data_IF_585410998496
#
_entry.id   IF_585410998496
#
_cell.length_a   1.000
_cell.length_b   1.000
_cell.length_c   1.000
_cell.angle_alpha   90.00
_cell.angle_beta   90.00
_cell.angle_gamma   90.00
#
_symmetry.space_group_name_H-M   'P 1'
#
loop_
_entity.id
_entity.type
_entity.pdbx_description
1 polymer ?
#
# COMPACT_ATOMS: atom_id res chain seq x y z
N UNK A 1 36.27 -12.15 -6.80
CA UNK A 1 35.02 -12.61 -6.44
C UNK A 1 34.42 -12.70 -4.97
N UNK A 2 34.27 -12.05 -4.17
CA UNK A 2 34.52 -12.71 -2.48
C UNK A 2 33.69 -13.67 -2.69
N UNK A 3 33.73 -14.96 -1.59
CA UNK A 3 32.51 -15.96 -1.75
C UNK A 3 31.44 -15.50 -0.77
N UNK A 4 31.35 -14.17 -0.49
CA UNK A 4 30.20 -13.16 0.04
C UNK A 4 29.48 -12.60 -0.33
N UNK A 5 29.75 -12.78 -1.86
CA UNK A 5 28.70 -11.85 -2.63
C UNK A 5 27.39 -12.85 -2.86
N UNK A 6 26.42 -12.13 -2.75
CA UNK A 6 25.02 -13.06 -3.01
C UNK A 6 24.32 -12.13 -3.63
N UNK A 7 23.92 -12.85 -5.42
CA UNK A 7 23.20 -12.27 -5.81
C UNK A 7 22.15 -11.92 -5.99
N UNK A 8 21.03 -10.84 -5.69
CA UNK A 8 20.10 -10.05 -6.07
C UNK A 8 19.53 -10.44 -4.18
N UNK A 9 20.85 -10.37 -3.49
CA UNK A 9 20.46 -10.25 -1.55
C UNK A 9 20.13 -11.38 -1.48
N UNK A 10 19.56 -12.56 -1.99
CA UNK A 10 19.22 -13.91 -1.64
C UNK A 10 19.74 -14.73 -0.37
N UNK A 11 18.98 -15.10 0.58
CA UNK A 11 19.17 -15.56 2.02
C UNK A 11 20.76 -14.33 2.91
N UNK A 12 20.66 -12.96 2.28
CA UNK A 12 21.17 -12.17 2.66
C UNK A 12 19.86 -11.36 4.15
N UNK A 13 20.16 -11.20 5.98
CA UNK A 13 19.39 -11.10 6.49
C UNK A 13 20.15 -9.34 6.65
N UNK A 14 18.71 -8.14 6.19
CA UNK A 14 19.39 -7.37 6.25
C UNK A 14 18.73 -6.36 7.73
N UNK A 15 17.68 -6.94 8.15
CA UNK A 15 17.17 -6.17 9.73
C UNK A 15 16.02 -7.65 10.21
N UNK A 16 15.89 -7.17 11.36
CA UNK A 16 14.97 -7.72 11.97
C UNK A 16 13.70 -7.15 12.56
N UNK A 17 12.78 -7.84 12.19
CA UNK A 17 11.25 -7.08 11.95
C UNK A 17 10.33 -7.56 12.88
N UNK A 18 9.42 -6.85 13.41
CA UNK A 18 8.09 -7.53 14.58
C UNK A 18 6.84 -7.07 13.77
N UNK A 19 6.52 -6.24 12.89
CA UNK A 19 5.47 -5.75 11.99
C UNK A 19 5.03 -6.81 11.44
N UNK A 20 5.61 -8.30 10.62
CA UNK A 20 5.20 -8.74 9.97
C UNK A 20 5.74 -10.24 10.20
N UNK A 21 5.21 -11.35 10.28
CA UNK A 21 5.34 -12.66 10.63
C UNK A 21 5.18 -14.00 9.35
N UNK A 22 5.52 -13.48 8.05
CA UNK A 22 5.20 -14.35 7.10
C UNK A 22 5.58 -15.85 7.20
N UNK A 23 5.29 -17.06 7.38
CA UNK A 23 5.91 -18.32 7.50
C UNK A 23 6.16 -18.70 6.47
N UNK A 24 7.70 -19.51 6.81
CA UNK A 24 8.38 -20.13 5.29
C UNK A 24 8.05 -20.70 4.66
N UNK A 25 6.90 -21.35 4.58
CA UNK A 25 6.12 -22.39 3.74
C UNK A 25 5.10 -21.67 2.89
N UNK A 26 4.82 -20.29 3.25
CA UNK A 26 3.68 -19.47 2.84
C UNK A 26 2.42 -19.55 3.33
N UNK A 27 2.08 -20.32 4.30
CA UNK A 27 0.82 -20.95 5.23
C UNK A 27 -0.18 -20.17 6.32
N UNK A 28 0.75 -19.23 6.62
CA UNK A 28 0.34 -18.29 7.27
C UNK A 28 0.74 -16.74 7.36
N UNK A 29 0.47 -15.88 7.39
CA UNK A 29 0.98 -14.89 7.91
C UNK A 29 0.52 -13.74 8.73
N UNK A 30 1.20 -13.33 10.11
CA UNK A 30 0.77 -12.48 10.93
C UNK A 30 1.08 -10.81 11.23
N UNK A 31 0.22 -10.13 11.49
CA UNK A 31 1.06 -8.89 11.88
C UNK A 31 0.63 -8.61 13.53
N UNK A 32 1.86 -8.33 13.97
CA UNK A 32 2.33 -7.82 15.35
C UNK A 32 1.87 -9.57 16.22
N UNK A 33 2.17 -10.47 15.91
CA UNK A 33 1.15 -11.73 16.44
C UNK A 33 0.04 -12.19 16.17
N UNK A 34 -0.99 -11.17 15.27
CA UNK A 34 -2.15 -11.30 15.16
C UNK A 34 -2.45 -12.34 13.70
N UNK A 35 -3.26 -13.17 13.26
CA UNK A 35 -3.03 -13.89 12.58
C UNK A 35 -4.03 -13.41 11.20
N UNK A 36 -3.29 -12.98 9.88
CA UNK A 36 -4.19 -12.41 9.17
C UNK A 36 -5.81 -12.69 8.34
N UNK A 37 -6.32 -13.92 8.87
CA UNK A 37 -7.52 -14.96 9.22
C UNK A 37 -8.14 -14.29 10.06
N UNK A 38 -8.01 -13.76 11.03
CA UNK A 38 -8.68 -13.07 11.94
C UNK A 38 -8.80 -11.44 11.96
N UNK A 39 -7.78 -10.82 10.63
CA UNK A 39 -7.99 -9.37 10.89
C UNK A 39 -9.00 -8.93 9.38
N UNK A 40 -8.65 -9.89 8.37
CA UNK A 40 -9.14 -9.62 6.65
C UNK A 40 -11.05 -10.06 7.39
N UNK A 41 -11.48 -8.52 6.30
CA UNK A 41 -12.82 -8.63 6.56
C UNK A 41 -13.39 -8.68 7.86
N UNK A 42 -12.94 -8.37 9.12
CA UNK A 42 -13.55 -7.92 10.76
C UNK A 42 -12.98 -6.97 10.99
N UNK A 43 -11.58 -6.33 11.14
CA UNK A 43 -11.04 -5.02 11.03
C UNK A 43 -10.76 -4.30 10.15
N UNK A 44 -10.99 -2.90 10.02
CA UNK A 44 -10.88 -1.91 9.03
C UNK A 44 -9.37 -1.22 9.02
N UNK A 45 -9.03 -1.21 7.62
CA UNK A 45 -7.69 -1.42 7.35
C UNK A 45 -6.82 0.02 8.06
N UNK A 46 -7.67 0.96 8.24
CA UNK A 46 -6.80 1.90 9.03
C UNK A 46 -6.94 1.65 10.61
N UNK A 47 -7.70 0.42 11.50
CA UNK A 47 -6.89 -0.13 12.70
C UNK A 47 -6.03 -1.00 12.64
N UNK A 48 -6.06 -1.80 11.16
CA UNK A 48 -5.11 -2.71 10.89
C UNK A 48 -3.57 -1.68 10.95
N UNK A 49 -3.72 -0.75 9.91
CA UNK A 49 -2.79 0.49 10.07
C UNK A 49 -2.05 0.69 11.45
N UNK A 50 -2.81 0.99 12.49
CA UNK A 50 -2.41 1.44 13.57
C UNK A 50 -2.00 -0.35 14.87
N UNK A 51 -2.21 -1.56 14.72
CA UNK A 51 -1.84 -2.55 14.45
C UNK A 51 -0.56 -2.56 13.95
N UNK A 52 0.31 -1.98 13.06
CA UNK A 52 1.31 -2.31 12.55
C UNK A 52 2.14 -1.08 12.84
N UNK A 53 1.91 0.45 13.22
CA UNK A 53 2.80 1.09 13.47
C UNK A 53 2.93 0.82 14.97
N UNK A 54 1.62 1.35 15.65
CA UNK A 54 1.59 1.06 17.11
C UNK A 54 1.21 -0.19 18.26
N UNK A 55 1.15 -0.97 17.66
CA UNK A 55 0.62 -2.45 18.06
C UNK A 55 -0.16 -2.13 18.68
N UNK A 56 -1.51 -1.75 18.33
CA UNK A 56 -2.71 -0.95 18.91
C UNK A 56 -3.81 -0.96 17.95
N UNK A 57 -4.67 -1.55 18.34
CA UNK A 57 -5.44 -1.09 16.93
C UNK A 57 -6.50 0.46 16.73
N UNK A 58 -6.30 1.02 17.65
CA UNK A 58 -6.78 2.24 17.93
C UNK A 58 -5.51 3.26 18.58
N UNK A 59 -5.61 4.68 18.65
CA UNK A 59 -6.60 5.04 17.47
C UNK A 59 -6.74 5.07 15.96
N UNK A 60 -5.78 4.21 15.23
CA UNK A 60 -5.64 3.86 13.89
C UNK A 60 -5.31 5.16 12.61
N UNK A 61 -5.31 4.77 11.73
CA UNK A 61 -5.56 6.19 10.49
C UNK A 61 -6.47 7.57 10.97
N UNK A 62 -6.03 8.31 11.26
CA UNK A 62 -6.75 9.72 11.12
C UNK A 62 -7.66 9.97 9.53
N UNK A 63 -8.53 10.94 9.70
CA UNK A 63 -9.20 10.93 8.52
C UNK A 63 -8.24 11.85 7.73
N UNK A 64 -8.26 11.77 6.55
CA UNK A 64 -7.60 13.05 5.63
C UNK A 64 -7.45 14.10 5.58
N UNK A 65 -6.48 14.77 5.31
CA UNK A 65 -6.69 16.35 5.35
C UNK A 65 -7.25 16.77 4.24
N UNK A 66 -8.04 18.17 4.84
CA UNK A 66 -8.71 18.37 3.20
C UNK A 66 -7.75 19.52 2.61
N UNK A 67 -6.93 18.55 1.53
CA UNK A 67 -5.39 19.33 0.85
C UNK A 67 -5.81 18.68 -0.66
N UNK A 68 -5.70 19.39 -1.44
CA UNK A 68 -5.99 18.90 -3.00
C UNK A 68 -5.08 18.35 -3.76
N UNK A 69 -4.85 17.28 -4.23
CA UNK A 69 -3.89 16.69 -5.68
C UNK A 69 -3.35 17.84 -5.93
N UNK A 70 -2.22 18.28 -5.74
CA UNK A 70 -1.13 19.43 -6.42
C UNK A 70 -0.45 19.20 -8.69
N UNK A 71 -1.06 17.95 -8.64
CA UNK A 71 -0.34 17.22 -9.94
C UNK A 71 -1.49 16.52 -10.86
N UNK A 72 -1.27 16.20 -11.74
CA UNK A 72 -2.28 15.87 -12.63
C UNK A 72 -1.48 15.67 -13.92
N UNK A 73 -0.71 14.55 -14.06
CA UNK A 73 -0.14 14.04 -15.34
C UNK A 73 -1.09 13.02 -16.12
N UNK A 74 -1.75 12.44 -15.27
CA UNK A 74 -3.01 11.59 -16.17
C UNK A 74 -2.14 10.23 -15.76
N UNK A 75 -1.36 9.85 -14.84
CA UNK A 75 -1.50 8.47 -14.56
C UNK A 75 -0.86 8.66 -12.87
N UNK A 76 -1.92 8.02 -12.62
CA UNK A 76 -2.40 7.90 -11.12
C UNK A 76 -1.83 7.91 -9.68
N UNK A 77 -0.28 6.70 -10.55
CA UNK A 77 0.47 6.75 -9.59
C UNK A 77 1.43 7.62 -9.50
N UNK A 78 1.81 8.09 -10.39
CA UNK A 78 2.80 9.41 -10.48
C UNK A 78 2.53 10.67 -9.92
N UNK A 79 1.34 10.60 -10.20
CA UNK A 79 0.27 12.24 -9.72
C UNK A 79 0.31 11.66 -7.64
N UNK A 80 -0.03 10.71 -7.50
CA UNK A 80 0.31 9.92 -5.71
C UNK A 80 1.80 10.56 -5.71
N UNK A 81 2.34 9.68 -6.00
CA UNK A 81 3.79 9.72 -5.52
C UNK A 81 4.47 11.27 -5.36
N UNK A 82 4.60 11.89 -6.46
CA UNK A 82 4.81 13.09 -6.44
C UNK A 82 3.90 14.03 -5.42
N UNK A 83 2.81 13.89 -5.45
CA UNK A 83 1.73 14.32 -4.22
C UNK A 83 2.50 14.10 -2.78
N UNK A 84 2.86 13.21 -2.62
CA UNK A 84 3.51 12.56 -1.24
C UNK A 84 4.46 13.05 -1.08
N UNK A 85 5.27 13.32 -2.23
CA UNK A 85 6.47 13.95 -2.03
C UNK A 85 6.32 15.49 -1.72
N UNK A 86 5.58 16.08 -2.30
CA UNK A 86 4.90 17.47 -2.00
C UNK A 86 4.67 17.77 -0.87
N UNK A 87 4.45 16.81 0.17
CA UNK A 87 3.60 17.02 1.65
C UNK A 87 4.73 17.31 2.36
N UNK A 88 6.19 17.11 2.53
CA UNK A 88 7.15 17.57 3.13
C UNK A 88 7.69 19.02 3.54
N UNK A 89 7.47 19.84 2.15
CA UNK A 89 7.68 21.37 2.43
C UNK A 89 6.61 22.15 2.58
N UNK A 90 5.19 21.50 2.06
CA UNK A 90 4.02 21.69 2.62
C UNK A 90 3.29 21.97 3.82
N UNK A 91 3.89 21.01 4.36
CA UNK A 91 3.45 20.80 5.79
C UNK A 91 4.39 21.03 6.97
N UNK A 92 5.83 21.16 6.38
CA UNK A 92 7.30 21.45 7.01
C UNK A 92 7.30 20.44 7.95
N UNK A 93 7.28 18.96 7.20
CA UNK A 93 7.90 17.85 7.62
C UNK A 93 9.47 18.30 7.89
N UNK A 94 9.82 17.69 8.97
CA UNK A 94 11.69 17.51 9.36
C UNK A 94 12.02 16.28 9.46
N UNK A 95 13.48 15.99 9.02
CA UNK A 95 14.23 14.96 8.90
C UNK A 95 13.64 14.39 10.36
N UNK A 96 13.66 12.85 9.90
CA UNK A 96 13.63 11.99 11.61
C UNK A 96 14.59 12.61 12.75
N UNK A 97 15.63 12.27 12.27
CA UNK A 97 16.49 12.71 12.99
C UNK A 97 16.26 14.33 14.08
N UNK A 98 15.80 15.29 13.13
CA UNK A 98 15.50 16.42 13.85
C UNK A 98 14.37 16.23 14.80
N UNK A 99 13.41 15.20 15.11
CA UNK A 99 12.08 14.99 15.36
C UNK A 99 12.06 13.66 16.98
N UNK A 100 10.96 14.00 17.64
CA UNK A 100 10.93 12.62 18.16
C UNK A 100 9.88 11.74 17.61
N UNK A 101 9.32 10.56 17.98
CA UNK A 101 8.90 9.50 18.01
C UNK A 101 7.28 9.61 17.79
N UNK A 102 6.67 10.48 18.69
CA UNK A 102 5.53 11.48 18.71
C UNK A 102 4.96 11.99 17.39
N UNK A 103 6.54 12.93 16.80
CA UNK A 103 5.71 13.40 15.87
C UNK A 103 6.27 13.00 14.38
N UNK A 104 7.25 11.79 14.24
CA UNK A 104 7.51 11.38 13.34
C UNK A 104 6.13 10.36 13.08
N UNK A 105 5.54 9.82 14.11
CA UNK A 105 4.50 8.68 14.27
C UNK A 105 3.11 9.61 13.45
N UNK A 106 2.76 10.98 14.06
CA UNK A 106 1.75 11.62 13.69
C UNK A 106 2.04 12.20 11.91
N UNK A 107 3.41 12.64 11.65
CA UNK A 107 3.44 12.94 10.13
C UNK A 107 3.39 11.48 9.15
N UNK A 108 3.54 10.58 9.87
CA UNK A 108 3.41 9.16 9.15
C UNK A 108 2.08 8.53 8.90
N UNK A 109 1.22 9.23 10.01
CA UNK A 109 -0.38 8.74 10.18
C UNK A 109 -1.09 9.74 8.89
N UNK A 110 -0.33 10.99 8.61
CA UNK A 110 -1.10 12.37 8.40
C UNK A 110 -0.69 11.73 6.57
N UNK A 111 0.85 10.93 6.28
CA UNK A 111 1.07 10.97 5.27
C UNK A 111 0.44 9.60 4.60
N UNK A 112 0.26 8.89 5.28
CA UNK A 112 0.13 7.56 4.90
C UNK A 112 -1.64 7.65 4.44
N UNK A 113 -2.54 8.32 5.36
CA UNK A 113 -3.90 8.43 4.85
C UNK A 113 -4.10 9.36 3.59
N UNK A 114 -2.99 10.30 3.35
CA UNK A 114 -3.63 11.02 1.68
C UNK A 114 -3.09 10.59 1.09
N UNK A 115 -2.59 9.29 1.22
CA UNK A 115 -1.88 8.29 -0.27
C UNK A 115 -3.44 7.82 -0.42
N UNK A 116 -4.50 7.62 0.15
CA UNK A 116 -5.52 7.22 -0.13
C UNK A 116 -6.54 7.99 -0.23
N UNK A 117 -6.42 9.27 0.08
CA UNK A 117 -7.26 10.77 -0.21
C UNK A 117 -6.34 10.84 -1.89
N UNK A 118 -5.09 10.87 -1.94
CA UNK A 118 -5.01 11.71 -3.61
C UNK A 118 -4.90 10.41 -4.50
N UNK A 119 -4.96 9.29 -4.20
CA UNK A 119 -5.11 7.96 -5.14
C UNK A 119 -7.01 8.05 -5.45
N UNK A 120 -7.47 8.76 -4.46
CA UNK A 120 -9.17 8.51 -4.92
C UNK A 120 -9.32 9.73 -5.72
N UNK A 121 -8.50 10.84 -4.87
CA UNK A 121 -8.62 12.13 -6.59
C UNK A 121 -8.01 12.21 -7.81
N UNK A 122 -6.83 11.36 -8.03
CA UNK A 122 -6.41 10.98 -9.15
C UNK A 122 -7.53 9.98 -9.83
N UNK A 123 -7.83 8.61 -9.55
CA UNK A 123 -8.62 8.35 -10.19
C UNK A 123 -10.04 8.32 -10.47
N UNK A 124 -10.66 9.70 -9.53
CA UNK A 124 -11.43 10.07 -9.65
C UNK A 124 -11.73 11.20 -11.54
N UNK A 125 -10.00 12.09 -11.55
CA UNK A 125 -9.68 12.95 -12.34
C UNK A 125 -10.48 13.80 -12.53
N UNK A 126 -10.05 15.05 -13.34
CA UNK A 126 -10.65 16.38 -13.25
C UNK A 126 -11.71 16.93 -13.80
N UNK A 127 -12.26 16.12 -14.74
CA UNK A 127 -13.24 16.54 -15.61
C UNK A 127 -14.20 15.83 -14.67
N UNK A 128 -14.49 15.36 -13.72
CA UNK A 128 -15.86 14.82 -12.84
C UNK A 128 -15.46 15.96 -11.80
N UNK A 129 -16.67 16.28 -11.31
CA UNK A 129 -16.88 17.48 -9.80
C UNK A 129 -16.20 16.68 -8.81
N UNK A 130 -16.02 17.44 -8.09
CA UNK A 130 -15.29 16.98 -6.62
C UNK A 130 -16.41 16.76 -5.43
N UNK A 131 -16.24 15.83 -4.59
CA UNK A 131 -17.20 15.46 -3.98
C UNK A 131 -17.37 16.41 -3.14
N UNK A 132 -18.20 17.05 -2.15
CA UNK A 132 -18.11 17.74 -0.92
C UNK A 132 -17.78 17.24 -0.10
N UNK A 133 -17.15 17.47 1.12
CA UNK A 133 -16.05 16.83 2.15
C UNK A 133 -17.64 16.51 3.19
N UNK A 134 -18.45 17.19 3.05
CA UNK A 134 -19.86 16.64 3.92
C UNK A 134 -20.69 15.75 3.48
N UNK A 135 -20.14 14.88 2.51
CA UNK A 135 -20.57 13.47 1.74
C UNK A 135 -19.37 12.27 2.17
N UNK A 136 -18.44 12.92 2.47
CA UNK A 136 -17.21 12.21 2.31
C UNK A 136 -17.19 11.55 3.77
N UNK A 137 -17.09 13.10 4.75
CA UNK A 137 -17.57 13.11 6.49
C UNK A 137 -18.66 12.22 7.14
N UNK A 138 -19.61 11.64 5.97
CA UNK A 138 -20.56 10.44 6.23
C UNK A 138 -19.60 9.06 6.54
N UNK A 139 -18.90 8.86 6.09
CA UNK A 139 -18.18 7.46 5.79
C UNK A 139 -17.78 7.15 7.56
N UNK A 140 -17.35 6.31 7.67
CA UNK A 140 -17.21 5.57 9.03
C UNK A 140 -15.55 4.73 9.02
N UNK A 141 -15.22 4.61 7.83
CA UNK A 141 -13.73 3.83 7.76
C UNK A 141 -12.72 5.02 6.58
N UNK A 142 -11.19 4.96 6.90
CA UNK A 142 -10.68 5.19 5.76
C UNK A 142 -10.98 5.33 4.19
N UNK A 143 -11.21 4.03 4.47
CA UNK A 143 -11.64 2.94 2.74
C UNK A 143 -12.76 3.64 2.32
N UNK A 144 -13.66 3.65 2.89
CA UNK A 144 -15.22 3.73 2.52
C UNK A 144 -15.07 5.47 2.27
N UNK A 145 -14.20 6.25 2.99
CA UNK A 145 -13.81 8.02 2.60
C UNK A 145 -13.26 7.81 1.39
N UNK A 146 -12.11 7.05 0.91
CA UNK A 146 -11.47 6.97 -0.41
C UNK A 146 -12.50 6.93 -1.26
N UNK A 147 -13.62 5.97 -1.09
CA UNK A 147 -14.07 5.43 -2.44
C UNK A 147 -15.11 6.57 -2.05
N UNK A 148 -15.80 7.25 -1.30
CA UNK A 148 -16.72 7.84 -1.97
C UNK A 148 -16.25 9.12 -2.26
N UNK A 149 -15.04 9.49 -1.68
CA UNK A 149 -14.09 10.57 -2.75
C UNK A 149 -14.10 10.64 -4.44
N UNK A 150 -13.75 9.04 -4.81
CA UNK A 150 -13.50 8.28 -5.28
C UNK A 150 -14.69 8.24 -6.96
N UNK A 151 -15.92 7.94 -6.19
CA UNK A 151 -17.23 7.47 -7.10
C UNK A 151 -18.32 7.97 -6.15
N UNK A 152 -18.62 8.76 -5.38
CA UNK A 152 -19.20 9.02 -4.76
C UNK A 152 -20.14 8.35 -4.36
N UNK A 153 -21.30 7.22 -4.41
CA UNK A 153 -21.96 6.94 -3.71
C UNK A 153 -21.06 5.15 -4.13
N UNK A 154 -20.48 4.65 -3.71
CA UNK A 154 -19.42 3.54 -3.53
C UNK A 154 -20.88 2.29 -3.21
N UNK A 155 -20.87 1.15 -4.18
CA UNK A 155 -21.58 -0.16 -3.22
C UNK A 155 -20.81 -0.89 -2.20
N UNK A 156 -21.61 -1.07 -0.99
CA UNK A 156 -20.75 -1.24 0.00
C UNK A 156 -20.31 -2.60 -0.13
N UNK A 157 -20.31 -3.35 -0.57
CA UNK A 157 -19.35 -4.40 -1.50
C UNK A 157 -18.46 -4.08 -1.52
N UNK A 158 -18.01 -3.43 -2.81
CA UNK A 158 -16.92 -2.82 -3.11
C UNK A 158 -16.23 -2.77 -2.20
N UNK A 159 -16.65 -1.32 -0.97
CA UNK A 159 -15.85 -0.72 -0.10
C UNK A 159 -15.53 -2.19 1.09
N UNK A 160 -15.95 -3.19 1.30
CA UNK A 160 -15.56 -4.16 2.03
C UNK A 160 -14.51 -4.96 1.24
N UNK A 161 -14.63 -5.19 -0.42
CA UNK A 161 -13.80 -6.35 -1.04
C UNK A 161 -12.51 -5.01 -1.01
N UNK A 162 -12.33 -3.74 -1.15
CA UNK A 162 -11.49 -2.73 -1.05
C UNK A 162 -10.35 -3.11 0.56
N UNK A 163 -11.31 -2.84 1.06
CA UNK A 163 -10.81 -2.85 2.54
C UNK A 163 -9.84 -4.19 2.78
N UNK A 164 -10.63 -5.18 2.92
CA UNK A 164 -10.03 -6.68 3.04
C UNK A 164 -9.08 -6.37 2.15
N UNK A 165 -8.77 -6.30 1.01
CA UNK A 165 -7.70 -6.66 -0.13
C UNK A 165 -6.46 -5.32 0.78
N UNK A 166 -6.83 -4.04 0.99
CA UNK A 166 -6.01 -3.27 1.66
C UNK A 166 -4.96 -4.24 2.94
N UNK A 167 -6.03 -4.95 3.94
CA UNK A 167 -6.18 -5.70 5.22
C UNK A 167 -4.95 -6.82 4.48
N UNK A 168 -4.73 -7.74 3.65
CA UNK A 168 -4.78 -8.60 3.03
C UNK A 168 -3.01 -8.06 2.41
N UNK A 169 -2.88 -7.02 1.94
CA UNK A 169 -2.05 -6.66 1.14
C UNK A 169 -1.34 -5.65 2.36
N UNK A 170 -1.54 -4.94 3.43
CA UNK A 170 -1.08 -4.22 4.24
C UNK A 170 0.77 -4.44 4.53
N UNK A 171 1.00 -5.53 4.56
CA UNK A 171 3.00 -6.38 5.01
C UNK A 171 2.92 -7.62 4.68
N UNK A 172 4.04 -8.12 4.06
CA UNK A 172 4.85 -9.77 4.38
C UNK A 172 5.71 -9.87 4.64
N UNK A 173 6.56 -8.63 5.36
CA UNK A 173 7.66 -8.90 5.55
C UNK A 173 8.75 -8.02 4.57
N UNK A 174 10.24 -8.51 3.96
CA UNK A 174 10.73 -7.49 3.45
C UNK A 174 10.57 -7.62 1.80
N UNK A 175 9.15 -6.81 1.56
CA UNK A 175 9.13 -6.84 0.28
C UNK A 175 9.69 -5.64 -0.41
N UNK A 176 9.99 -5.39 -1.50
CA UNK A 176 10.68 -4.25 -2.43
C UNK A 176 10.46 -3.00 -1.84
N UNK A 177 9.09 -2.82 -1.81
CA UNK A 177 8.44 -1.05 -1.13
C UNK A 177 8.76 -0.76 0.28
N UNK A 178 8.62 -2.11 1.20
CA UNK A 178 9.17 -1.84 2.39
C UNK A 178 10.91 -1.49 3.09
N UNK A 179 11.56 -2.48 1.75
CA UNK A 179 12.94 -2.26 1.81
C UNK A 179 13.31 -0.88 1.44
N UNK A 180 12.90 -0.23 0.33
CA UNK A 180 12.72 1.13 -0.34
C UNK A 180 12.66 1.62 0.89
N UNK A 181 11.37 2.09 1.51
CA UNK A 181 11.13 3.15 2.36
C UNK A 181 12.09 2.88 3.85
N UNK A 182 12.29 1.84 4.57
CA UNK A 182 13.44 1.34 5.22
C UNK A 182 14.85 2.10 5.09
N UNK A 183 15.53 1.77 3.80
CA UNK A 183 16.72 2.42 3.42
C UNK A 183 16.68 4.21 3.02
N UNK A 184 15.39 4.66 2.75
CA UNK A 184 15.60 6.14 2.70
C UNK A 184 14.87 6.49 4.15
N UNK A 185 14.24 6.19 5.08
CA UNK A 185 14.16 6.30 6.57
C UNK A 185 15.60 5.90 7.09
N UNK A 186 16.03 5.64 6.95
CA UNK A 186 17.68 5.14 7.77
C UNK A 186 18.52 6.39 6.99
N UNK A 187 18.34 6.81 5.84
CA UNK A 187 19.30 8.14 6.08
C UNK A 187 19.00 9.27 7.22
N UNK A 188 17.82 9.13 8.00
CA UNK A 188 16.89 10.51 8.23
C UNK A 188 16.41 11.31 7.92
N UNK A 189 15.64 10.93 6.41
CA UNK A 189 14.91 11.64 5.71
C UNK A 189 13.71 11.69 6.21
N UNK A 190 12.75 12.81 6.07
CA UNK A 190 11.61 12.56 6.08
C UNK A 190 10.44 12.02 5.74
N UNK A 191 9.17 11.72 6.41
CA UNK A 191 8.23 10.40 6.25
C UNK A 191 7.67 10.44 4.83
N UNK A 192 8.11 11.56 4.11
CA UNK A 192 7.01 11.84 2.63
C UNK A 192 8.25 11.13 1.58
N UNK A 193 9.31 11.53 1.35
CA UNK A 193 10.16 11.01 0.96
C UNK A 193 9.95 9.32 1.17
N UNK A 194 10.18 9.02 2.48
CA UNK A 194 10.43 7.04 2.19
C UNK A 194 9.06 7.00 1.60
N UNK A 195 8.08 7.34 1.96
CA UNK A 195 6.48 6.99 1.80
C UNK A 195 6.73 7.27 -0.17
N UNK A 196 7.22 8.50 -0.22
CA UNK A 196 6.99 8.33 -2.13
C UNK A 196 8.26 7.42 -2.87
N UNK A 197 9.50 7.29 -2.21
CA UNK A 197 10.22 6.08 -2.75
C UNK A 197 9.31 4.45 -2.96
N UNK A 198 8.65 4.51 -1.53
CA UNK A 198 7.53 3.12 -1.50
C UNK A 198 6.93 3.19 -2.61
N UNK A 199 6.22 4.38 -3.04
CA UNK A 199 5.35 4.13 -3.90
C UNK A 199 5.88 3.93 -5.12
N UNK A 200 7.00 4.23 -5.83
CA UNK A 200 7.77 4.36 -6.83
C UNK A 200 8.43 2.63 -7.07
N UNK A 201 8.82 2.01 -5.83
CA UNK A 201 9.01 0.77 -5.51
C UNK A 201 8.07 -0.08 -5.96
N UNK A 202 6.48 0.03 -5.06
CA UNK A 202 5.39 -0.42 -6.12
C UNK A 202 5.22 -0.56 -7.13
N UNK A 203 5.57 0.36 -8.03
CA UNK A 203 5.31 0.69 -9.51
C UNK A 203 6.18 -0.87 -10.52
N UNK A 204 6.74 -1.44 -9.96
CA UNK A 204 7.49 -2.23 -10.76
C UNK A 204 6.73 -3.40 -11.07
N UNK A 205 6.78 -3.97 -12.38
CA UNK A 205 6.05 -5.31 -13.11
C UNK A 205 5.96 -6.50 -11.65
N UNK A 206 7.18 -6.61 -11.39
CA UNK A 206 7.28 -7.60 -10.49
C UNK A 206 7.13 -7.52 -9.07
N UNK A 207 6.58 -6.38 -8.32
CA UNK A 207 6.17 -5.97 -7.09
C UNK A 207 4.35 -5.24 -6.89
N UNK A 208 4.53 -4.07 -6.55
CA UNK A 208 2.60 -3.59 -6.86
C UNK A 208 1.91 -3.61 -8.09
N UNK A 209 3.06 -4.06 -9.51
CA UNK A 209 2.56 -3.38 -10.74
C UNK A 209 2.11 -5.28 -10.90
N UNK A 210 1.97 -6.30 -10.45
CA UNK A 210 1.84 -7.48 -10.51
C UNK A 210 0.17 -7.70 -10.70
N UNK A 211 -0.80 -7.12 -10.31
CA UNK A 211 -2.58 -6.93 -10.20
C UNK A 211 -2.39 -7.05 -11.45
N UNK A 212 -2.00 -5.76 -12.52
CA UNK A 212 -2.46 -5.82 -13.84
C UNK A 212 -2.20 -7.16 -14.86
N UNK A 213 -1.01 -7.85 -14.37
CA UNK A 213 -0.41 -9.06 -15.12
C UNK A 213 -1.47 -10.41 -14.48
N UNK A 214 -2.46 -10.35 -13.32
CA UNK A 214 -3.35 -11.08 -13.07
C UNK A 214 -4.35 -10.81 -13.75
N UNK A 215 -5.35 -10.13 -14.17
CA UNK A 215 -6.01 -9.77 -14.80
C UNK A 215 -6.32 -10.47 -16.53
N UNK A 216 -4.71 -9.70 -17.06
CA UNK A 216 -4.37 -10.60 -18.29
C UNK A 216 -4.83 -12.03 -18.18
N UNK A 217 -4.01 -13.07 -17.34
CA UNK A 217 -4.20 -13.99 -16.99
C UNK A 217 -5.64 -14.57 -16.89
N UNK A 218 -6.48 -13.76 -16.43
CA UNK A 218 -7.40 -14.17 -15.77
C UNK A 218 -8.40 -14.41 -17.33
N UNK A 219 -8.55 -13.26 -18.30
CA UNK A 219 -8.95 -12.77 -19.18
C UNK A 219 -8.61 -14.00 -20.03
N UNK A 220 -7.38 -14.43 -20.26
CA UNK A 220 -6.97 -15.69 -20.62
C UNK A 220 -7.80 -16.69 -20.74
N UNK A 221 -7.43 -16.90 -19.67
CA UNK A 221 -8.38 -18.25 -18.84
C UNK A 221 -9.85 -18.53 -19.39
N UNK A 222 -10.53 -17.49 -18.92
CA UNK A 222 -11.86 -17.23 -19.56
C UNK A 222 -12.21 -17.49 -20.97
N UNK A 223 -11.28 -16.86 -22.42
CA UNK A 223 -11.36 -17.56 -23.15
C UNK A 223 -11.21 -18.62 -23.30
N UNK A 224 -10.25 -19.35 -23.36
CA UNK A 224 -10.05 -20.78 -23.06
C UNK A 224 -11.00 -21.93 -22.58
N UNK A 225 -11.11 -21.55 -21.22
CA UNK A 225 -12.12 -22.03 -20.12
C UNK A 225 -11.37 -23.33 -19.78
N UNK A 226 -9.99 -23.45 -19.45
CA UNK A 226 -9.26 -24.63 -19.04
C UNK A 226 -8.12 -23.70 -18.57
N UNK A 227 -8.37 -23.35 -17.27
CA UNK A 227 -7.08 -22.88 -16.33
C UNK A 227 -5.79 -23.75 -16.16
N UNK A 228 -6.06 -24.95 -15.91
CA UNK A 228 -5.22 -26.06 -15.20
C UNK A 228 -4.11 -26.15 -16.82
N UNK A 229 -4.96 -26.13 -17.79
CA UNK A 229 -3.73 -25.91 -19.25
C UNK A 229 -3.22 -25.14 -19.73
N UNK A 230 -3.82 -23.74 -19.07
CA UNK A 230 -3.26 -22.45 -19.17
C UNK A 230 -1.98 -22.44 -18.28
N UNK A 231 -2.24 -22.99 -16.62
CA UNK A 231 -1.11 -22.89 -15.99
C UNK A 231 0.30 -23.86 -16.07
N UNK A 232 -0.24 -24.75 -16.35
CA UNK A 232 0.77 -26.13 -16.93
C UNK A 232 1.75 -25.42 -17.93
N UNK A 233 0.53 -24.70 -19.43
CA UNK A 233 1.80 -24.18 -20.07
C UNK A 233 3.08 -22.92 -19.80
N UNK A 234 2.31 -22.41 -18.81
CA UNK A 234 2.92 -21.31 -17.88
C UNK A 234 4.45 -21.66 -17.53
N UNK A 235 4.30 -22.72 -16.73
CA UNK A 235 5.05 -23.95 -15.86
C UNK A 235 6.04 -23.88 -16.77
N UNK A 236 5.64 -24.70 -18.44
CA UNK A 236 6.58 -25.51 -18.60
C UNK A 236 7.47 -24.62 -19.82
N UNK A 237 7.12 -23.59 -19.77
CA UNK A 237 8.27 -22.50 -20.74
C UNK A 237 8.76 -21.67 -18.91
N UNK A 238 8.68 -22.05 -18.01
CA UNK A 238 9.46 -21.15 -16.95
C UNK A 238 9.27 -20.14 -17.02
N UNK A 239 7.81 -19.60 -16.98
CA UNK A 239 7.60 -18.28 -16.64
C UNK A 239 6.72 -18.29 -15.59
N UNK A 240 7.15 -17.20 -14.57
CA UNK A 240 6.19 -16.90 -13.61
C UNK A 240 4.63 -16.54 -13.33
N UNK A 241 4.45 -17.44 -12.55
CA UNK A 241 2.68 -16.98 -11.96
C UNK A 241 2.88 -15.58 -11.33
N UNK A 242 2.17 -14.46 -12.26
CA UNK A 242 1.68 -13.56 -10.88
C UNK A 242 0.72 -13.63 -10.13
N UNK A 243 0.87 -13.05 -8.72
CA UNK A 243 -0.49 -12.94 -7.89
C UNK A 243 -0.42 -14.10 -7.17
N UNK A 244 0.19 -14.72 -6.67
CA UNK A 244 0.28 -15.96 -6.15
C UNK A 244 2.20 -16.16 -5.37
#
# INVERSE_FOLDING_TARGET
MSDDFKPGLEGVIAFESEIAEPDKEGSALRYRGVDIEDLVGRVSFGNVWGLLVDDEFNPGLPNAEKFPLPVHSGDVRVDVQAAISMLAPAWGFKPLLDIDDAEARSNLARASVMVLSYLAQAARGQIAPAIPESEIDKAHTVVERMMIRWRGEPDPAHVRAIDAYFVSAAEHGMNASTFTARVIASTGADVAAALSGAIGAMSGPLHGGAPSRVLHMIEEVEKTGDATAYVKGLLDRKERLMGF
#
